data_IF_391080200433
#
_entry.id   IF_391080200433
#
_cell.length_a   1.000
_cell.length_b   1.000
_cell.length_c   1.000
_cell.angle_alpha   90.00
_cell.angle_beta   90.00
_cell.angle_gamma   90.00
#
_symmetry.space_group_name_H-M   'P 1'
#
loop_
_entity.id
_entity.type
_entity.pdbx_description
1 polymer ?
#
# COMPACT_ATOMS: atom_id res chain seq x y z
N UNK A 1 18.69 3.90 -16.39
CA UNK A 1 20.00 4.51 -15.44
C UNK A 1 19.09 5.61 -15.80
N UNK A 2 18.07 6.58 -14.95
CA UNK A 2 17.96 7.32 -14.79
C UNK A 2 18.55 8.13 -13.71
N UNK A 3 19.87 9.40 -14.45
CA UNK A 3 20.50 9.59 -13.09
C UNK A 3 19.18 10.79 -11.84
N UNK A 4 19.49 10.61 -11.07
CA UNK A 4 18.83 11.77 -10.07
C UNK A 4 19.72 12.93 -9.94
N UNK A 5 19.31 14.01 -10.50
CA UNK A 5 19.87 15.44 -11.16
C UNK A 5 19.28 16.24 -9.57
N UNK A 6 19.88 16.03 -8.50
CA UNK A 6 19.88 16.93 -7.21
C UNK A 6 19.74 18.14 -7.35
N UNK A 7 19.16 18.83 -7.82
CA UNK A 7 18.59 20.58 -8.13
C UNK A 7 18.42 20.92 -6.55
N UNK A 8 19.29 21.84 -5.98
CA UNK A 8 19.40 22.73 -4.77
C UNK A 8 18.71 23.64 -4.91
N UNK A 9 17.40 23.84 -4.27
CA UNK A 9 16.61 24.85 -3.89
C UNK A 9 15.02 24.52 -3.39
N UNK A 10 15.20 23.47 -2.44
CA UNK A 10 13.59 23.12 -1.83
C UNK A 10 12.60 23.16 -2.40
N UNK A 11 12.38 23.10 -3.51
CA UNK A 11 11.36 22.48 -4.24
C UNK A 11 10.81 21.05 -4.61
N UNK A 12 10.04 20.64 -4.62
CA UNK A 12 9.32 19.29 -4.77
C UNK A 12 9.21 18.88 -6.17
N UNK A 13 10.21 17.94 -5.98
CA UNK A 13 10.43 16.81 -6.87
C UNK A 13 9.24 15.51 -6.38
N UNK A 14 7.87 16.17 -6.86
CA UNK A 14 7.04 15.08 -6.97
C UNK A 14 7.90 13.77 -7.88
N UNK A 15 7.47 13.24 -7.59
CA UNK A 15 7.72 11.40 -9.01
C UNK A 15 6.61 11.99 -9.99
N UNK A 16 7.15 12.34 -11.12
CA UNK A 16 6.55 12.90 -12.04
C UNK A 16 5.12 11.94 -12.36
N UNK A 17 3.76 12.22 -12.43
CA UNK A 17 2.78 11.32 -12.92
C UNK A 17 2.87 10.73 -13.46
N UNK A 18 3.15 9.05 -13.12
CA UNK A 18 3.69 7.89 -13.70
C UNK A 18 1.92 7.58 -14.43
N UNK A 19 2.31 7.95 -15.51
CA UNK A 19 0.88 7.53 -16.48
C UNK A 19 0.55 6.06 -16.32
N UNK A 20 -0.42 5.89 -15.44
CA UNK A 20 -0.83 4.14 -15.40
C UNK A 20 -1.18 3.65 -16.56
N UNK A 21 -1.05 3.01 -17.68
CA UNK A 21 -1.20 2.47 -18.79
C UNK A 21 -0.13 1.12 -19.08
N UNK A 22 -0.25 -0.34 -18.52
CA UNK A 22 -0.20 -1.34 -18.75
C UNK A 22 -1.31 -2.62 -19.15
N UNK A 23 -2.25 -1.99 -18.71
CA UNK A 23 -3.42 -2.99 -18.95
C UNK A 23 -4.75 -2.28 -18.52
N UNK A 24 -4.99 -1.60 -20.16
CA UNK A 24 -6.51 -1.40 -20.63
C UNK A 24 -6.42 -1.20 -22.01
N UNK A 25 -6.76 -1.67 -23.06
CA UNK A 25 -7.11 -0.95 -24.78
C UNK A 25 -6.04 -0.26 -25.43
N UNK A 26 -4.93 -0.46 -26.09
CA UNK A 26 -4.64 0.43 -27.16
C UNK A 26 -5.53 0.68 -27.88
N UNK A 27 -5.83 2.21 -27.76
CA UNK A 27 -6.60 2.66 -28.70
C UNK A 27 -6.48 1.61 -29.80
N UNK A 28 -7.22 1.03 -30.64
CA UNK A 28 -7.39 0.30 -32.11
C UNK A 28 -7.53 1.59 -32.77
N UNK A 29 -7.46 2.28 -33.56
CA UNK A 29 -8.00 3.53 -34.48
C UNK A 29 -8.15 2.22 -35.51
N UNK A 30 -9.30 2.40 -35.66
CA UNK A 30 -9.92 1.29 -37.12
C UNK A 30 -9.91 2.73 -37.94
N UNK A 31 -9.22 3.74 -38.66
CA UNK A 31 -10.00 4.34 -39.74
C UNK A 31 -10.04 3.38 -40.92
N UNK A 32 -11.19 3.56 -41.02
CA UNK A 32 -12.10 2.95 -41.94
C UNK A 32 -12.35 3.56 -43.20
N UNK A 33 -11.76 3.79 -44.00
CA UNK A 33 -11.52 4.56 -44.73
C UNK A 33 -12.53 4.09 -45.93
N UNK A 34 -13.87 4.67 -45.98
CA UNK A 34 -14.90 4.69 -46.81
C UNK A 34 -15.39 5.79 -47.27
N UNK A 35 -14.81 6.14 -48.87
CA UNK A 35 -15.25 6.72 -49.67
C UNK A 35 -16.44 7.82 -49.56
N UNK A 36 -17.23 8.25 -48.82
CA UNK A 36 -18.57 9.29 -48.66
C UNK A 36 -18.32 10.27 -47.80
N UNK A 37 -18.40 11.67 -48.00
CA UNK A 37 -17.96 13.09 -47.84
C UNK A 37 -19.17 13.33 -46.02
N UNK A 38 -18.98 12.19 -45.56
CA UNK A 38 -19.62 12.75 -44.27
C UNK A 38 -18.87 12.68 -43.05
N UNK A 39 -18.84 14.63 -42.14
CA UNK A 39 -18.10 14.65 -41.49
C UNK A 39 -18.69 13.46 -40.26
N UNK A 40 -16.80 12.76 -39.82
CA UNK A 40 -17.35 12.13 -38.64
C UNK A 40 -15.83 12.49 -37.69
N UNK A 41 -17.13 13.02 -36.64
CA UNK A 41 -16.13 13.42 -35.40
C UNK A 41 -15.07 12.36 -35.16
N UNK A 42 -14.13 12.21 -34.70
CA UNK A 42 -12.97 10.97 -34.40
C UNK A 42 -14.06 10.46 -32.63
N UNK A 43 -14.36 9.64 -32.55
CA UNK A 43 -14.68 9.28 -31.17
C UNK A 43 -14.25 9.78 -30.35
N UNK A 44 -14.29 10.48 -29.53
CA UNK A 44 -13.43 11.29 -28.76
C UNK A 44 -12.85 10.33 -27.30
N UNK A 45 -11.83 9.32 -27.68
CA UNK A 45 -11.38 8.29 -26.51
C UNK A 45 -11.06 9.40 -25.63
N UNK A 46 -11.24 9.32 -24.43
CA UNK A 46 -11.43 10.00 -22.78
C UNK A 46 -10.71 9.16 -22.36
N UNK A 47 -9.09 8.90 -22.28
CA UNK A 47 -8.25 7.73 -21.45
C UNK A 47 -8.18 8.90 -20.03
N UNK A 48 -8.71 8.29 -19.14
CA UNK A 48 -8.78 8.93 -17.63
C UNK A 48 -7.72 8.10 -17.26
N UNK A 49 -6.55 9.12 -17.16
CA UNK A 49 -5.25 8.35 -16.24
C UNK A 49 -5.30 8.37 -14.86
N UNK A 50 -4.63 7.04 -14.43
CA UNK A 50 -4.76 7.04 -12.55
C UNK A 50 -3.53 7.88 -12.62
N UNK A 51 -3.39 8.91 -11.45
CA UNK A 51 -2.06 9.76 -11.18
C UNK A 51 -2.31 10.13 -9.65
N UNK A 52 -0.92 10.25 -8.97
CA UNK A 52 -1.34 11.07 -7.60
C UNK A 52 -1.20 12.39 -7.51
N UNK A 53 -2.48 13.30 -7.12
CA UNK A 53 -2.18 14.51 -7.36
C UNK A 53 -1.21 15.22 -6.01
N UNK A 54 -1.12 16.92 -6.21
CA UNK A 54 -0.02 17.78 -5.20
C UNK A 54 -0.34 17.51 -4.17
N UNK A 55 -0.99 16.89 -2.96
CA UNK A 55 -1.50 16.33 -2.13
C UNK A 55 -1.16 14.89 -1.35
N UNK A 56 -0.76 14.45 -2.53
CA UNK A 56 -0.70 12.67 -2.32
C UNK A 56 -1.72 11.70 -2.52
N UNK A 57 -3.08 12.23 -3.36
CA UNK A 57 -4.13 11.12 -3.37
C UNK A 57 -4.33 10.56 -4.84
N UNK A 58 -4.31 9.61 -4.76
CA UNK A 58 -4.35 8.77 -6.21
C UNK A 58 -5.85 9.65 -6.53
N UNK A 59 -5.94 9.92 -8.21
CA UNK A 59 -7.36 9.96 -8.85
C UNK A 59 -7.37 9.44 -9.79
N UNK A 60 -8.73 9.61 -10.59
CA UNK A 60 -8.97 8.71 -11.67
C UNK A 60 -9.01 7.47 -11.18
N UNK A 61 -8.89 7.06 -10.43
CA UNK A 61 -9.08 5.31 -9.61
C UNK A 61 -10.07 5.13 -9.49
N UNK A 62 -11.16 5.88 -8.68
CA UNK A 62 -12.74 5.56 -8.33
C UNK A 62 -12.40 5.23 -6.98
N UNK A 63 -11.41 6.02 -6.06
CA UNK A 63 -10.85 6.02 -4.95
C UNK A 63 -11.31 6.89 -4.01
N UNK A 64 -12.38 7.05 -3.08
CA UNK A 64 -12.48 7.90 -2.82
C UNK A 64 -11.87 8.61 -1.29
N UNK A 65 -11.66 9.66 -1.93
CA UNK A 65 -10.94 11.17 -0.92
C UNK A 65 -11.39 11.32 0.60
N UNK A 66 -11.22 10.38 1.96
CA UNK A 66 -11.51 10.63 3.12
C UNK A 66 -10.87 11.05 4.03
N UNK A 67 -9.93 12.29 4.59
CA UNK A 67 -9.01 12.78 5.04
C UNK A 67 -8.93 12.29 6.35
N UNK A 68 -7.93 12.29 7.25
CA UNK A 68 -7.90 11.83 8.58
C UNK A 68 -6.62 12.56 9.15
N UNK A 69 -6.74 13.74 9.21
CA UNK A 69 -5.44 14.66 9.31
C UNK A 69 -4.43 13.69 10.59
N UNK A 70 -5.33 13.40 11.63
CA UNK A 70 -4.76 12.47 12.82
C UNK A 70 -3.54 11.52 12.45
N UNK A 71 -3.97 10.67 11.22
CA UNK A 71 -2.81 10.08 11.04
C UNK A 71 -1.49 10.17 10.30
N UNK A 72 -1.38 11.31 9.61
CA UNK A 72 -0.50 11.95 8.91
C UNK A 72 0.88 12.85 10.21
N UNK A 73 1.58 11.43 10.40
CA UNK A 73 2.59 11.63 11.38
C UNK A 73 3.94 12.91 10.57
N UNK A 74 4.32 12.20 9.54
CA UNK A 74 5.26 13.22 8.82
C UNK A 74 5.90 12.38 7.60
N UNK A 75 6.85 12.92 6.95
CA UNK A 75 7.25 12.98 5.27
C UNK A 75 8.05 11.59 5.80
N UNK A 76 6.91 10.57 4.36
CA UNK A 76 7.71 9.26 3.76
C UNK A 76 8.03 9.44 2.20
N UNK A 77 9.82 9.66 2.51
CA UNK A 77 10.61 10.14 1.34
C UNK A 77 10.25 9.30 -0.20
N UNK A 78 9.89 7.81 0.68
CA UNK A 78 10.34 6.26 -0.64
C UNK A 78 8.95 5.34 0.02
N UNK A 79 8.16 5.19 -0.66
CA UNK A 79 7.41 3.71 -0.42
C UNK A 79 8.38 2.84 -1.00
N UNK A 80 8.54 1.63 -0.26
CA UNK A 80 8.97 0.20 -0.62
C UNK A 80 8.07 -0.92 -0.50
N UNK A 81 7.12 -0.25 0.42
CA UNK A 81 5.88 -1.72 0.65
C UNK A 81 4.30 -1.45 0.42
N UNK A 82 3.88 -2.58 0.31
CA UNK A 82 2.69 -2.52 0.69
C UNK A 82 2.25 -3.19 1.69
N UNK A 83 1.32 -3.25 2.72
CA UNK A 83 1.15 -3.97 4.18
C UNK A 83 -0.22 -4.12 4.10
N UNK A 84 -0.82 -4.89 4.40
CA UNK A 84 -2.28 -5.41 4.30
C UNK A 84 -2.75 -5.97 5.50
N UNK A 85 -4.02 -5.26 6.05
CA UNK A 85 -4.25 -5.25 7.73
C UNK A 85 -5.82 -5.55 7.04
N UNK A 86 -6.58 -5.90 8.55
CA UNK A 86 -8.04 -6.13 8.99
C UNK A 86 -8.17 -5.37 10.23
N UNK A 87 -9.56 -4.54 10.07
CA UNK A 87 -9.38 -3.71 11.15
C UNK A 87 -9.89 -4.17 12.24
N UNK A 88 -9.97 -5.13 12.59
CA UNK A 88 -11.74 -5.91 13.94
C UNK A 88 -12.27 -4.59 14.09
N UNK A 89 -13.36 -4.51 12.62
CA UNK A 89 -14.20 -3.68 12.63
C UNK A 89 -15.72 -4.26 11.63
N UNK A 90 -16.56 -3.80 12.06
CA UNK A 90 -17.24 -4.25 10.60
C UNK A 90 -18.09 -3.34 10.18
N UNK A 91 -17.65 -1.75 10.04
CA UNK A 91 -18.53 -0.48 9.42
C UNK A 91 -16.92 0.04 9.62
N UNK A 92 -17.02 1.11 8.35
CA UNK A 92 -15.95 1.90 7.83
C UNK A 92 -16.17 3.38 8.99
N UNK A 93 -17.22 3.67 9.47
CA UNK A 93 -17.45 4.44 10.65
C UNK A 93 -16.81 4.50 11.46
N UNK A 94 -16.52 2.58 12.29
CA UNK A 94 -16.07 2.28 13.18
C UNK A 94 -14.34 2.17 13.43
N UNK A 95 -14.14 2.03 12.29
CA UNK A 95 -12.41 1.99 11.57
C UNK A 95 -12.14 3.36 11.85
N UNK A 96 -13.01 4.41 11.17
CA UNK A 96 -12.73 6.05 11.04
C UNK A 96 -12.71 6.24 12.62
N UNK A 97 -13.23 6.02 13.44
CA UNK A 97 -13.32 6.73 14.81
C UNK A 97 -12.21 5.69 15.63
N UNK A 98 -11.36 4.73 14.79
CA UNK A 98 -10.28 4.36 15.41
C UNK A 98 -9.10 5.28 14.84
N UNK A 99 -8.89 5.39 13.62
CA UNK A 99 -8.05 6.00 13.11
C UNK A 99 -8.11 7.61 13.23
N UNK A 100 -9.28 8.20 14.05
CA UNK A 100 -9.10 9.49 14.38
C UNK A 100 -8.13 9.48 16.28
N UNK A 101 -8.03 8.19 16.60
CA UNK A 101 -7.28 8.55 17.49
C UNK A 101 -5.27 8.15 16.94
N UNK A 102 -5.22 8.64 15.89
CA UNK A 102 -3.78 8.63 14.99
C UNK A 102 -3.17 7.40 14.95
N UNK A 103 -3.94 6.14 15.06
CA UNK A 103 -3.37 4.89 14.80
C UNK A 103 -3.93 3.96 13.36
N UNK A 104 -3.79 4.07 12.13
CA UNK A 104 -4.56 3.80 11.44
C UNK A 104 -3.79 3.29 10.07
N UNK A 105 -3.99 3.30 8.80
CA UNK A 105 -3.34 3.09 7.81
C UNK A 105 -3.82 3.98 6.45
N UNK A 106 -3.42 4.27 5.18
CA UNK A 106 -3.12 5.03 3.88
C UNK A 106 -4.79 4.78 3.17
N UNK A 107 -5.20 3.58 3.21
CA UNK A 107 -6.42 3.04 2.91
C UNK A 107 -7.40 2.21 3.60
N UNK A 108 -8.27 2.31 2.99
CA UNK A 108 -9.50 0.92 3.75
C UNK A 108 -10.41 0.69 2.72
N UNK A 109 -10.92 -0.58 2.59
CA UNK A 109 -11.31 -1.01 1.68
C UNK A 109 -12.77 -1.94 2.39
N UNK A 110 -13.78 -1.22 2.21
CA UNK A 110 -15.30 -1.93 2.71
C UNK A 110 -15.48 -3.22 2.02
N UNK A 111 -16.60 -3.77 2.52
CA UNK A 111 -17.57 -5.12 2.30
C UNK A 111 -17.79 -5.04 0.83
N UNK A 112 -18.41 -4.17 0.73
CA UNK A 112 -18.74 -4.04 -0.83
C UNK A 112 -17.71 -3.60 -2.21
N UNK A 113 -16.50 -3.19 -1.52
CA UNK A 113 -15.16 -3.42 -1.83
C UNK A 113 -15.02 -1.55 -2.62
N UNK A 114 -15.87 -0.86 -1.70
CA UNK A 114 -15.21 0.72 -1.74
C UNK A 114 -14.15 0.88 -1.36
N UNK A 115 -13.31 2.02 -1.52
CA UNK A 115 -11.94 2.00 -1.44
C UNK A 115 -11.61 3.35 -1.28
N UNK A 116 -11.21 3.48 0.02
CA UNK A 116 -11.23 5.08 0.47
C UNK A 116 -9.75 5.28 0.92
N UNK A 117 -9.06 6.58 0.52
CA UNK A 117 -7.84 6.81 0.97
C UNK A 117 -7.62 7.57 2.34
N UNK A 118 -7.50 7.18 3.58
CA UNK A 118 -7.40 8.01 4.44
C UNK A 118 -6.43 9.36 4.97
N UNK A 119 -5.23 9.12 4.47
CA UNK A 119 -4.00 9.88 4.74
C UNK A 119 -3.14 9.71 2.96
N UNK A 120 -2.63 11.02 3.24
CA UNK A 120 -1.77 11.39 1.77
C UNK A 120 -0.60 10.46 1.72
N UNK A 121 -0.02 10.04 0.66
CA UNK A 121 1.16 8.86 0.32
C UNK A 121 2.35 10.06 0.20
N UNK A 122 2.53 10.49 0.41
CA UNK A 122 3.70 11.63 1.16
C UNK A 122 4.05 11.79 2.23
N UNK A 123 2.74 11.18 3.36
CA UNK A 123 2.97 11.19 4.98
C UNK A 123 3.07 9.19 5.20
N UNK A 124 4.19 9.06 6.60
CA UNK A 124 3.57 8.06 6.66
C UNK A 124 2.39 8.08 7.65
N UNK A 125 1.69 7.01 7.84
CA UNK A 125 0.64 6.22 8.90
C UNK A 125 1.43 5.44 9.95
N UNK A 126 0.63 5.08 11.24
CA UNK A 126 1.02 4.48 12.59
C UNK A 126 0.23 3.09 12.01
N UNK A 127 0.96 2.81 11.22
CA UNK A 127 0.27 1.23 10.85
C UNK A 127 0.62 -0.23 11.36
N UNK A 128 1.93 -0.62 10.79
CA UNK A 128 2.91 -1.08 11.50
C UNK A 128 3.56 -1.69 12.65
N UNK A 129 3.45 -1.25 13.30
CA UNK A 129 4.03 -0.85 14.74
C UNK A 129 5.89 -1.61 14.77
N UNK A 130 5.84 -2.42 15.67
CA UNK A 130 7.37 -2.75 16.30
C UNK A 130 7.57 -4.16 14.86
N UNK A 131 8.54 -4.10 13.95
CA UNK A 131 9.00 -5.14 12.84
C UNK A 131 9.53 -5.95 13.62
N UNK A 132 9.11 -7.40 13.29
CA UNK A 132 9.86 -9.09 13.32
C UNK A 132 11.54 -8.57 12.68
N UNK A 133 12.37 -9.47 13.18
CA UNK A 133 13.31 -9.50 12.25
C UNK A 133 13.68 -10.57 11.11
N UNK A 134 13.84 -9.65 9.73
CA UNK A 134 13.20 -10.51 8.43
C UNK A 134 14.50 -11.63 8.51
N UNK A 135 15.56 -11.34 8.67
CA UNK A 135 16.77 -12.59 8.22
C UNK A 135 16.27 -13.58 9.52
N UNK A 136 15.64 -13.09 10.40
CA UNK A 136 15.63 -14.68 11.37
C UNK A 136 14.43 -15.71 10.86
N UNK A 137 13.31 -14.72 10.49
CA UNK A 137 11.96 -15.24 9.99
C UNK A 137 11.92 -16.04 8.72
N UNK A 138 13.07 -15.96 7.73
CA UNK A 138 13.54 -15.97 6.74
C UNK A 138 14.82 -16.86 6.83
N UNK A 139 15.37 -17.13 7.71
CA UNK A 139 16.42 -18.14 8.32
C UNK A 139 17.75 -17.79 7.08
N UNK A 140 17.91 -16.49 7.02
CA UNK A 140 18.66 -16.29 6.06
C UNK A 140 19.89 -15.19 6.46
N UNK A 141 20.18 -15.24 8.22
CA UNK A 141 20.91 -14.53 9.14
C UNK A 141 22.41 -15.42 9.03
N UNK A 142 23.66 -14.33 8.84
CA UNK A 142 24.70 -14.89 9.34
C UNK A 142 25.00 -15.21 10.96
N UNK A 143 26.13 -15.66 11.25
CA UNK A 143 26.53 -16.68 12.57
C UNK A 143 26.48 -15.47 13.42
N UNK A 144 26.90 -14.24 12.77
CA UNK A 144 27.24 -13.05 14.11
C UNK A 144 25.80 -12.45 13.92
N UNK A 145 24.69 -12.12 13.10
CA UNK A 145 23.76 -12.01 13.46
C UNK A 145 22.23 -12.53 13.53
N UNK A 146 22.77 -13.87 13.69
CA UNK A 146 21.94 -14.73 14.64
C UNK A 146 22.52 -14.19 16.20
N UNK A 147 23.62 -14.85 16.83
CA UNK A 147 24.10 -14.34 17.90
C UNK A 147 23.03 -12.80 18.69
N UNK A 148 23.36 -12.16 17.75
CA UNK A 148 23.08 -10.50 18.12
C UNK A 148 21.49 -10.57 18.34
N UNK A 149 20.81 -11.04 17.50
CA UNK A 149 19.50 -11.24 17.28
C UNK A 149 18.85 -12.01 19.07
N UNK A 150 19.43 -13.03 19.05
CA UNK A 150 18.91 -14.28 20.30
C UNK A 150 19.45 -13.67 21.18
N UNK A 151 20.68 -13.04 21.46
CA UNK A 151 21.07 -11.75 22.59
C UNK A 151 19.95 -10.92 23.15
N UNK A 152 19.51 -10.11 22.26
CA UNK A 152 18.15 -9.50 22.32
C UNK A 152 16.73 -10.44 23.20
N UNK A 153 16.73 -11.33 23.06
CA UNK A 153 15.44 -12.37 23.75
C UNK A 153 14.40 -11.81 22.78
N UNK A 154 13.23 -12.06 23.68
CA UNK A 154 11.95 -11.52 23.72
C UNK A 154 11.85 -10.19 23.65
N UNK A 155 12.70 -9.25 23.19
CA UNK A 155 12.44 -7.63 23.41
C UNK A 155 12.86 -7.07 21.95
N UNK A 156 11.17 -7.13 21.66
CA UNK A 156 10.69 -6.82 19.73
C UNK A 156 11.17 -5.09 19.83
N UNK A 157 11.35 -4.26 20.85
CA UNK A 157 11.48 -3.00 20.35
C UNK A 157 13.20 -3.17 20.20
N UNK A 158 14.26 -3.77 21.06
CA UNK A 158 15.55 -4.22 20.66
C UNK A 158 15.51 -4.78 19.09
N UNK A 159 15.21 -5.36 18.65
CA UNK A 159 15.11 -6.36 17.29
C UNK A 159 13.97 -5.06 16.52
N UNK A 160 13.12 -4.47 16.66
CA UNK A 160 12.52 -3.25 16.31
C UNK A 160 13.45 -2.33 15.31
N UNK A 161 14.44 -1.78 16.46
CA UNK A 161 15.56 -0.40 16.34
C UNK A 161 16.64 -0.71 15.85
N UNK A 162 16.81 -2.54 15.80
CA UNK A 162 17.92 -2.84 15.14
C UNK A 162 18.09 -3.16 14.03
N UNK A 163 16.57 -3.21 13.57
CA UNK A 163 16.32 -3.98 11.86
C UNK A 163 16.39 -2.32 11.34
N UNK A 164 15.92 -1.20 12.08
CA UNK A 164 16.05 0.14 11.55
C UNK A 164 17.00 0.35 10.82
N UNK A 165 18.07 0.00 11.12
CA UNK A 165 18.87 0.48 10.52
C UNK A 165 19.64 -0.05 9.60
N UNK A 166 18.66 -1.23 8.98
CA UNK A 166 18.69 -2.18 8.25
C UNK A 166 18.34 -0.93 7.13
N UNK A 167 18.57 -1.33 5.01
CA UNK A 167 18.21 -0.89 4.40
C UNK A 167 17.31 -1.68 3.86
N UNK A 168 15.84 -1.68 3.51
CA UNK A 168 15.02 -2.34 2.58
C UNK A 168 15.91 -2.59 1.66
N UNK A 169 15.58 -4.42 0.91
CA UNK A 169 15.39 -5.04 1.53
C UNK A 169 15.55 -5.92 2.75
N UNK A 170 16.80 -5.58 3.37
CA UNK A 170 17.31 -6.54 4.11
C UNK A 170 16.78 -6.50 5.81
N UNK A 171 15.48 -5.71 6.00
CA UNK A 171 14.41 -5.81 6.89
C UNK A 171 12.98 -5.51 6.40
N UNK A 172 12.37 -5.93 7.13
CA UNK A 172 10.84 -5.81 7.10
C UNK A 172 10.29 -4.30 6.59
N UNK A 173 9.63 -3.92 5.44
CA UNK A 173 9.22 -2.45 5.89
C UNK A 173 8.61 -1.94 6.60
N UNK A 174 8.49 -0.67 7.21
CA UNK A 174 7.52 -0.09 8.66
C UNK A 174 7.26 1.02 8.50
N UNK A 175 6.31 1.77 9.33
CA UNK A 175 5.56 3.01 8.98
C UNK A 175 5.91 3.65 8.17
N UNK A 176 7.54 3.90 8.31
CA UNK A 176 7.87 5.36 6.98
C UNK A 176 8.19 5.35 5.91
N UNK A 177 8.01 3.98 5.50
CA UNK A 177 8.61 3.38 4.26
C UNK A 177 7.23 2.81 3.39
N UNK A 178 6.42 2.38 3.81
CA UNK A 178 5.52 1.46 3.17
C UNK A 178 4.15 1.75 3.09
N UNK A 179 3.34 1.47 2.43
CA UNK A 179 1.63 1.79 2.24
C UNK A 179 0.92 0.91 3.46
N UNK A 180 0.01 1.54 4.22
CA UNK A 180 -0.93 0.08 4.44
C UNK A 180 -2.22 0.10 3.72
N UNK A 181 -2.86 -1.11 3.93
CA UNK A 181 -4.36 -0.91 3.52
C UNK A 181 -4.97 -2.44 4.89
N UNK A 182 -5.86 -1.40 4.91
CA UNK A 182 -7.02 -2.25 6.01
C UNK A 182 -8.27 -2.46 5.68
N UNK A 183 -8.53 -3.82 5.69
CA UNK A 183 -9.85 -4.15 4.83
C UNK A 183 -10.58 -4.52 6.02
N UNK A 184 -12.03 -4.08 6.04
CA UNK A 184 -13.16 -4.02 6.81
C UNK A 184 -13.43 -5.57 6.93
N UNK A 185 -13.26 -5.90 8.38
CA UNK A 185 -13.23 -7.18 8.83
C UNK A 185 -13.27 -7.96 10.34
N UNK A 186 -14.13 -8.65 10.81
CA UNK A 186 -14.33 -8.70 12.21
C UNK A 186 -13.32 -9.71 12.51
N UNK A 187 -12.54 -9.84 14.25
CA UNK A 187 -11.72 -10.95 14.47
C UNK A 187 -12.87 -11.99 15.72
N UNK A 188 -13.12 -13.51 15.07
CA UNK A 188 -13.61 -14.10 15.98
C UNK A 188 -12.83 -14.39 16.62
N UNK A 189 -12.87 -13.85 18.23
CA UNK A 189 -12.19 -14.21 19.05
C UNK A 189 -11.91 -15.64 19.91
N UNK A 190 -13.25 -16.21 19.56
CA UNK A 190 -13.54 -17.76 20.01
C UNK A 190 -12.91 -18.83 19.41
N UNK A 191 -13.16 -18.33 18.13
CA UNK A 191 -12.27 -19.78 16.62
C UNK A 191 -10.82 -18.72 16.61
N UNK A 192 -10.19 -17.51 17.34
CA UNK A 192 -9.37 -16.94 16.71
C UNK A 192 -8.77 -16.97 15.09
N UNK A 193 -10.13 -16.68 14.66
CA UNK A 193 -10.07 -16.53 13.24
C UNK A 193 -10.16 -15.19 12.48
N UNK A 194 -9.98 -14.98 11.80
CA UNK A 194 -10.45 -13.57 10.95
C UNK A 194 -11.66 -13.87 10.16
N UNK A 195 -12.43 -13.16 9.70
CA UNK A 195 -13.22 -13.11 8.79
C UNK A 195 -12.61 -12.51 7.26
N UNK A 196 -13.10 -13.98 6.70
CA UNK A 196 -12.87 -13.67 5.07
C UNK A 196 -13.18 -12.80 4.35
N UNK A 197 -12.34 -11.88 3.65
CA UNK A 197 -12.66 -11.00 2.38
C UNK A 197 -13.93 -11.63 1.36
N UNK A 198 -14.53 -10.65 0.84
CA UNK A 198 -15.26 -10.37 0.25
C UNK A 198 -14.42 -10.74 -0.80
N UNK A 199 -16.01 -11.57 -2.22
CA UNK A 199 -15.07 -10.77 -3.62
C UNK A 199 -14.72 -9.77 -4.17
N UNK A 200 -15.44 -8.75 -3.36
CA UNK A 200 -16.04 -6.98 -4.33
C UNK A 200 -14.31 -6.81 -3.21
N UNK A 201 -14.11 -6.79 -2.11
CA UNK A 201 -12.99 -6.34 -1.32
C UNK A 201 -11.66 -7.40 -1.66
N UNK A 202 -11.33 -8.66 -1.98
CA UNK A 202 -10.31 -8.82 -2.72
C UNK A 202 -10.33 -8.47 -4.44
N UNK A 203 -11.08 -7.95 -5.58
CA UNK A 203 -11.44 -7.36 -6.27
C UNK A 203 -10.70 -5.54 -6.25
N UNK A 204 -11.20 -5.05 -5.19
CA UNK A 204 -10.31 -3.76 -5.14
C UNK A 204 -9.29 -3.51 -4.51
N UNK A 205 -8.84 -4.82 -3.85
CA UNK A 205 -7.24 -4.69 -3.02
C UNK A 205 -6.62 -5.31 -3.99
N UNK A 206 -6.91 -6.21 -5.00
CA UNK A 206 -6.13 -6.64 -6.42
C UNK A 206 -6.13 -5.13 -7.03
N UNK A 207 -6.98 -4.16 -7.38
CA UNK A 207 -6.90 -2.90 -8.15
C UNK A 207 -6.18 -2.20 -7.63
N UNK A 208 -5.80 -1.97 -6.29
CA UNK A 208 -5.28 -1.13 -5.69
C UNK A 208 -4.00 -1.10 -5.28
N UNK A 209 -3.50 -2.89 -5.24
CA UNK A 209 -2.49 -3.25 -4.67
C UNK A 209 -1.54 -3.43 -6.03
N UNK A 210 -2.24 -2.88 -7.57
CA UNK A 210 -1.77 -2.63 -8.48
C UNK A 210 -0.87 -1.60 -9.24
N UNK A 211 -2.45 -0.68 -8.72
CA UNK A 211 -2.13 0.65 -9.19
C UNK A 211 -0.74 1.35 -8.17
N UNK A 212 -0.99 0.83 -6.50
CA UNK A 212 0.05 1.23 -6.23
C UNK A 212 1.95 0.68 -6.52
N UNK A 213 2.02 -0.52 -6.62
CA UNK A 213 2.33 -1.56 -7.07
C UNK A 213 3.50 -0.50 -8.68
N UNK A 214 2.43 -0.32 -9.57
CA UNK A 214 2.64 0.43 -11.19
C UNK A 214 3.26 1.86 -10.56
N UNK A 215 2.53 2.26 -9.73
CA UNK A 215 3.37 4.13 -9.45
C UNK A 215 4.36 3.89 -8.77
N UNK A 216 5.06 2.95 -7.72
CA UNK A 216 6.09 2.97 -7.20
C UNK A 216 7.00 1.88 -7.48
N UNK A 217 6.78 1.43 -8.98
CA UNK A 217 7.84 0.20 -9.39
C UNK A 217 8.06 -0.89 -8.34
N UNK A 218 6.99 -1.09 -7.52
CA UNK A 218 7.04 -2.41 -6.82
C UNK A 218 6.82 -3.95 -7.52
N UNK A 219 7.35 -4.59 -6.76
CA UNK A 219 6.81 -6.15 -7.05
C UNK A 219 6.19 -7.03 -6.33
N UNK A 220 5.47 -7.92 -6.75
CA UNK A 220 5.02 -8.85 -5.72
C UNK A 220 5.53 -9.11 -4.31
N UNK A 221 6.87 -9.03 -4.42
CA UNK A 221 8.01 -9.84 -2.88
C UNK A 221 7.87 -8.18 -2.53
N UNK A 222 6.74 -7.38 -2.50
CA UNK A 222 7.02 -6.15 -1.92
C UNK A 222 5.73 -5.79 -1.16
N UNK A 223 4.46 -6.85 -1.37
CA UNK A 223 3.20 -6.94 -0.69
C UNK A 223 3.50 -8.02 0.40
N UNK A 224 3.14 -7.55 1.63
CA UNK A 224 3.35 -8.02 2.98
C UNK A 224 2.02 -8.20 3.83
N UNK A 225 1.74 -9.20 4.25
CA UNK A 225 0.95 -9.76 5.47
C UNK A 225 1.27 -9.40 6.93
N UNK A 226 0.66 -8.39 7.09
CA UNK A 226 0.59 -8.07 8.80
C UNK A 226 1.68 -8.87 9.90
N UNK A 227 1.02 -9.95 10.06
CA UNK A 227 1.12 -10.74 11.10
C UNK A 227 2.41 -11.62 10.68
N UNK A 228 2.85 -11.34 9.50
CA UNK A 228 4.12 -12.02 8.76
C UNK A 228 5.36 -11.40 9.38
N UNK A 229 5.16 -10.21 9.15
CA UNK A 229 6.62 -8.63 9.27
C UNK A 229 6.35 -8.28 10.49
N UNK A 230 4.97 -8.46 11.54
CA UNK A 230 5.08 -7.72 12.80
C UNK A 230 4.21 -8.18 14.17
N UNK A 231 4.40 -8.21 15.12
CA UNK A 231 3.75 -8.68 16.38
C UNK A 231 2.64 -8.39 16.56
N UNK A 232 1.63 -9.38 15.33
CA UNK A 232 -0.15 -9.02 15.27
C UNK A 232 -0.21 -10.33 15.63
N UNK A 233 -1.82 -9.78 15.67
CA UNK A 233 -2.68 -11.71 15.65
C UNK A 233 -2.95 -12.11 14.33
N UNK A 234 -2.55 -13.85 14.10
CA UNK A 234 -2.07 -14.34 13.35
C UNK A 234 -3.15 -14.25 12.20
N UNK A 235 -2.87 -14.36 10.91
CA UNK A 235 -3.59 -14.18 9.85
C UNK A 235 -4.31 -12.75 9.11
N UNK A 236 -4.08 -11.41 10.76
CA UNK A 236 -4.45 -10.29 9.80
C UNK A 236 -4.33 -9.94 8.60
N UNK A 237 -3.11 -10.41 8.11
CA UNK A 237 -2.76 -9.69 6.39
C UNK A 237 -3.14 -11.30 5.47
N UNK A 238 -3.35 -12.39 6.18
CA UNK A 238 -3.20 -13.14 5.42
C UNK A 238 -4.98 -13.45 4.24
N UNK A 239 -4.23 -14.72 3.25
CA UNK A 239 -5.44 -13.93 2.03
C UNK A 239 -6.45 -13.01 1.36
N UNK A 240 -5.57 -11.87 1.57
CA UNK A 240 -5.87 -10.58 1.35
C UNK A 240 -5.91 -10.35 -0.25
N UNK A 241 -4.41 -10.69 -0.59
CA UNK A 241 -4.03 -10.47 -2.19
C UNK A 241 -3.30 -11.92 -2.22
N UNK A 242 -3.72 -12.21 -3.32
CA UNK A 242 -2.68 -13.75 -4.43
C UNK A 242 -1.97 -13.07 -5.63
N UNK A 243 -0.96 -13.45 -5.54
CA UNK A 243 0.03 -13.29 -7.19
C UNK A 243 -0.57 -13.94 -8.32
N UNK A 244 -1.23 -13.81 -9.42
CA UNK A 244 -2.14 -14.31 -10.25
C UNK A 244 -0.96 -14.48 -11.58
#
# INVERSE_FOLDING_TARGET
>A
MSKNVILSNGERENPSPLIYDKHKKHCIFRTKTLLSEEKKEDEKCTVSVVFIDHEGYIRNAGIIKHTVPELEEGRMPKINAIILHRTDSSTINGTLASFSKGIGAHFIVEKDGNIYQAASLFVYTSHVGKIKSRCKEEKTWSSEEKKKIEAFGWNAKKIHDHEKIKQYPYRYPYNMDSVGIEVIALYDKKNKKWESATDSQKKSIEKLVDIIKNIYELEDRDVYEHDKISYKTEGEGADLYSVN
#
